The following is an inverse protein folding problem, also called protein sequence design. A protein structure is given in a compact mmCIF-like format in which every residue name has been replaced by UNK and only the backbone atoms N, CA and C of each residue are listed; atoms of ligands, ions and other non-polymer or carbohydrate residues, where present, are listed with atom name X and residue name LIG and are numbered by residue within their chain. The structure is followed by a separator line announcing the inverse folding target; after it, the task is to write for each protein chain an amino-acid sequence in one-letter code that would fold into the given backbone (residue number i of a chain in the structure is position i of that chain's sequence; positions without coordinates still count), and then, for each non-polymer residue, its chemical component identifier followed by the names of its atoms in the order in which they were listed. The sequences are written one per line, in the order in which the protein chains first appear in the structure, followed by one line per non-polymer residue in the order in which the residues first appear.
data_IF_154944340268
#
_entry.id   IF_154944340268
#
_cell.length_a   1.000
_cell.length_b   1.000
_cell.length_c   1.000
_cell.angle_alpha   90.00
_cell.angle_beta   90.00
_cell.angle_gamma   90.00
#
_symmetry.space_group_name_H-M   'P 1'
#
loop_
_entity.id
_entity.type
_entity.pdbx_description
1 polymer ?
#
# COMPACT_ATOMS: atom_id res chain seq x y z
N UNK A 1 0.61 14.78 14.05
CA UNK A 1 0.25 13.60 13.37
C UNK A 1 -0.02 14.58 12.00
N UNK A 2 0.56 14.33 10.69
CA UNK A 2 -0.05 14.68 9.44
C UNK A 2 -0.70 13.08 9.25
N UNK A 3 -2.05 13.94 9.21
CA UNK A 3 -3.14 12.78 7.85
C UNK A 3 -2.88 13.21 6.55
N UNK A 4 -2.75 11.87 6.12
CA UNK A 4 -3.09 11.78 4.55
C UNK A 4 -3.83 11.75 4.27
N UNK A 5 -4.38 13.04 3.23
CA UNK A 5 -5.65 12.95 2.60
C UNK A 5 -6.12 12.11 1.59
N UNK A 6 -6.84 11.35 1.21
CA UNK A 6 -7.32 10.53 0.18
C UNK A 6 -7.87 11.27 -0.57
N UNK A 7 -6.96 11.99 -2.02
CA UNK A 7 -7.40 12.84 -3.34
C UNK A 7 -8.10 12.56 -4.35
N UNK A 8 -8.50 11.21 -4.48
CA UNK A 8 -8.43 10.30 -5.66
C UNK A 8 -9.36 9.29 -6.00
N UNK A 9 -10.34 9.60 -4.56
CA UNK A 9 -11.64 9.03 -4.31
C UNK A 9 -12.66 9.72 -5.68
N UNK A 10 -13.35 9.19 -5.94
CA UNK A 10 -14.17 9.62 -7.10
C UNK A 10 -15.71 9.95 -6.58
N UNK A 11 -15.77 8.86 -5.33
CA UNK A 11 -16.86 9.04 -4.66
C UNK A 11 -17.00 8.42 -2.96
N UNK A 12 -17.24 8.89 -1.99
CA UNK A 12 -16.85 8.45 -0.55
C UNK A 12 -17.32 7.25 -0.63
N UNK A 13 -15.85 6.96 0.34
CA UNK A 13 -15.67 5.40 0.22
C UNK A 13 -16.93 4.70 1.18
N UNK A 14 -17.85 3.71 0.87
CA UNK A 14 -19.11 3.19 1.91
C UNK A 14 -17.95 1.94 2.65
N UNK A 15 -19.04 1.74 4.00
CA UNK A 15 -17.98 0.93 5.17
C UNK A 15 -18.17 1.51 6.25
N UNK A 16 -17.46 0.31 6.84
CA UNK A 16 -16.71 0.62 8.77
C UNK A 16 -15.46 1.50 8.03
N UNK A 17 -15.46 2.89 8.51
CA UNK A 17 -13.98 3.60 8.49
C UNK A 17 -12.67 2.83 9.94
N UNK A 18 -11.91 2.69 9.38
CA UNK A 18 -10.64 2.92 10.27
C UNK A 18 -9.44 3.58 9.61
N UNK A 19 -8.63 3.54 10.02
CA UNK A 19 -7.13 3.67 10.25
C UNK A 19 -5.94 2.74 9.83
N UNK A 20 -5.13 3.22 8.86
CA UNK A 20 -4.03 2.09 8.39
C UNK A 20 -2.50 3.11 8.97
N UNK A 21 -1.67 2.38 8.57
CA UNK A 21 -0.25 3.29 8.46
C UNK A 21 -0.08 3.09 7.12
N UNK A 22 0.42 4.21 6.29
CA UNK A 22 1.71 3.77 5.30
C UNK A 22 2.51 4.86 5.20
N UNK A 23 3.90 3.88 5.07
CA UNK A 23 5.02 5.01 5.19
C UNK A 23 5.16 5.72 6.65
N UNK A 24 4.39 5.17 7.65
CA UNK A 24 4.57 6.20 9.31
C UNK A 24 3.19 6.79 8.98
N UNK A 25 2.37 7.51 7.79
CA UNK A 25 1.51 8.36 7.87
C UNK A 25 0.72 7.78 8.02
N UNK A 26 -0.96 8.37 8.69
CA UNK A 26 -1.94 7.63 8.91
C UNK A 26 -3.13 7.89 8.09
N UNK A 27 -3.77 6.85 7.55
CA UNK A 27 -4.64 7.02 6.21
C UNK A 27 -5.70 6.48 6.68
N UNK A 28 -7.02 7.12 6.27
CA UNK A 28 -8.32 6.29 6.37
C UNK A 28 -8.93 4.99 5.36
N UNK A 29 -9.23 3.99 6.14
CA UNK A 29 -9.51 2.67 4.72
C UNK A 29 -11.02 2.56 5.68
N UNK A 30 -11.92 1.76 4.49
CA UNK A 30 -13.18 1.43 4.46
C UNK A 30 -13.00 -0.36 4.39
N UNK A 31 -13.65 -0.83 5.36
CA UNK A 31 -13.32 -2.17 5.22
C UNK A 31 -13.54 -2.32 3.64
N UNK A 32 -13.60 -3.87 3.04
CA UNK A 32 -13.72 -4.75 1.82
C UNK A 32 -12.83 -3.93 0.66
N UNK A 33 -12.08 -2.64 1.28
CA UNK A 33 -11.21 -2.20 0.38
C UNK A 33 -9.92 -2.85 0.12
N UNK A 34 -9.26 -3.50 -0.61
CA UNK A 34 -7.37 -3.57 -1.07
C UNK A 34 -6.62 -2.77 -0.43
N UNK A 35 -5.52 -3.03 0.19
CA UNK A 35 -4.40 -2.03 -0.07
C UNK A 35 -4.05 -1.34 -0.95
N UNK A 36 -4.09 -1.97 -2.20
CA UNK A 36 -3.75 -0.97 -3.63
C UNK A 36 -5.17 -0.04 -3.52
N UNK A 37 -5.99 -0.29 -3.22
CA UNK A 37 -7.46 0.85 -3.35
C UNK A 37 -6.88 1.85 -2.53
N UNK A 38 -6.61 1.53 -0.93
CA UNK A 38 -6.22 2.85 -0.68
C UNK A 38 -4.71 3.61 -0.78
N UNK A 39 -3.96 2.91 -1.33
CA UNK A 39 -2.51 3.61 -1.75
C UNK A 39 -2.68 4.32 -3.00
N UNK A 40 -3.69 3.95 -3.81
CA UNK A 40 -3.91 4.72 -5.04
C UNK A 40 -5.16 5.74 -4.63
N UNK A 41 -6.29 5.55 -3.59
CA UNK A 41 -6.58 7.18 -3.53
C UNK A 41 -6.09 8.12 -3.02
N UNK A 42 -5.20 7.39 -1.97
CA UNK A 42 -3.92 8.59 -1.14
C UNK A 42 -2.76 9.24 -2.45
N UNK A 43 -3.17 8.56 -3.68
CA UNK A 43 -1.95 8.88 -5.04
C UNK A 43 -0.79 8.70 -4.84
N UNK A 44 -0.90 7.36 -3.96
CA UNK A 44 0.51 6.52 -4.13
C UNK A 44 0.61 6.06 -5.26
N UNK A 45 1.40 6.14 -6.41
CA UNK A 45 1.70 5.58 -7.64
C UNK A 45 2.53 5.04 -8.02
N UNK A 46 3.71 5.42 -7.24
CA UNK A 46 5.08 4.52 -7.12
C UNK A 46 4.99 3.12 -5.39
N UNK A 47 5.10 2.06 -5.88
CA UNK A 47 4.62 1.35 -5.18
C UNK A 47 5.46 0.46 -4.44
N UNK A 48 6.13 0.15 -5.47
CA UNK A 48 7.36 -1.36 -5.18
C UNK A 48 9.04 -1.03 -5.67
N UNK A 49 10.11 -1.39 -4.78
CA UNK A 49 11.02 -1.30 -5.67
C UNK A 49 12.04 -2.44 -5.57
N UNK A 50 12.72 -2.65 -6.63
CA UNK A 50 13.12 -3.86 -7.49
C UNK A 50 14.32 -4.10 -6.86
N UNK A 51 15.47 -5.07 -6.57
CA UNK A 51 16.29 -4.92 -6.71
C UNK A 51 17.71 -4.44 -7.08
N UNK A 52 17.36 -4.18 -8.29
CA UNK A 52 17.99 -3.30 -9.13
C UNK A 52 17.72 -1.57 -9.38
N UNK A 53 16.49 -1.12 -8.02
CA UNK A 53 16.77 0.56 -7.80
C UNK A 53 15.34 0.83 -8.76
N UNK A 54 14.42 -0.27 -9.21
CA UNK A 54 13.52 0.28 -10.67
C UNK A 54 12.36 0.44 -9.71
N UNK A 55 11.95 1.63 -9.84
CA UNK A 55 10.63 1.54 -9.21
C UNK A 55 9.28 1.28 -9.61
N UNK A 56 8.11 0.73 -9.40
CA UNK A 56 7.64 0.32 -10.06
C UNK A 56 6.00 0.63 -9.49
N UNK A 57 4.90 1.13 -10.69
CA UNK A 57 3.62 1.14 -9.59
C UNK A 57 2.78 -0.30 -10.21
N UNK A 58 1.48 0.01 -9.34
CA UNK A 58 0.51 -1.43 -9.72
C UNK A 58 0.35 -0.98 -11.05
N UNK A 59 -0.30 -2.53 -12.12
CA UNK A 59 -0.43 -2.23 -12.74
C UNK A 59 -1.72 -3.18 -13.45
N UNK A 60 -1.75 -4.84 -13.08
CA UNK A 60 -2.31 -5.61 -13.14
C UNK A 60 -3.47 -5.63 -12.49
N UNK A 61 -3.30 -4.87 -11.22
CA UNK A 61 -4.61 -5.16 -9.90
C UNK A 61 -5.04 -6.25 -9.53
N UNK A 62 -4.96 -7.61 -10.53
CA UNK A 62 -5.06 -8.41 -10.51
C UNK A 62 -4.31 -9.94 -9.40
N UNK A 63 -2.95 -9.46 -9.46
CA UNK A 63 -1.98 -10.14 -8.85
C UNK A 63 -0.95 -10.74 -9.61
N UNK A 64 -0.88 -10.59 -11.07
CA UNK A 64 0.11 -11.44 -11.99
C UNK A 64 1.23 -10.67 -12.09
N UNK A 65 1.70 -9.01 -12.22
CA UNK A 65 2.92 -8.51 -12.78
C UNK A 65 3.29 -8.38 -11.67
N UNK A 66 3.37 -8.53 -10.32
CA UNK A 66 3.86 -8.21 -9.22
C UNK A 66 4.62 -6.95 -8.77
N UNK A 67 3.70 -6.23 -9.64
CA UNK A 67 4.73 -4.72 -9.54
C UNK A 67 4.18 -3.86 -8.77
N UNK A 68 2.85 -4.49 -7.62
CA UNK A 68 2.28 -4.04 -6.57
C UNK A 68 2.59 -4.38 -4.60
N UNK A 69 4.10 -5.44 -4.98
CA UNK A 69 4.54 -6.10 -3.77
C UNK A 69 4.91 -4.84 -2.69
N UNK A 70 4.66 -4.98 -1.33
CA UNK A 70 4.97 -3.80 -0.37
C UNK A 70 5.06 -4.93 0.99
N UNK A 71 5.12 -4.51 1.74
CA UNK A 71 5.66 -4.89 3.35
C UNK A 71 4.32 -4.58 3.97
N UNK A 72 3.71 -5.51 4.73
CA UNK A 72 2.55 -5.10 5.71
C UNK A 72 2.98 -6.01 6.67
N UNK A 73 2.51 -5.01 8.23
CA UNK A 73 3.04 -6.06 9.14
C UNK A 73 4.41 -6.77 9.31
N UNK A 74 5.68 -6.29 8.55
CA UNK A 74 6.85 -6.84 8.77
C UNK A 74 7.04 -7.87 7.97
N UNK A 75 5.74 -8.60 7.07
CA UNK A 75 5.94 -9.64 6.01
C UNK A 75 6.50 -8.76 4.82
N UNK A 76 7.21 -8.67 4.01
CA UNK A 76 7.79 -8.89 2.86
C UNK A 76 6.85 -9.24 1.93
N UNK A 77 7.25 -8.75 0.19
CA UNK A 77 6.51 -8.87 -0.69
C UNK A 77 4.61 -9.46 -0.74
N UNK A 78 4.35 -8.86 0.24
CA UNK A 78 2.76 -8.61 -0.18
C UNK A 78 2.41 -8.11 -0.81
N UNK A 79 1.12 -9.06 -1.91
CA UNK A 79 0.71 -8.66 -2.62
C UNK A 79 -0.24 -7.03 -2.15
N UNK A 80 -0.36 -5.68 -2.65
CA UNK A 80 -1.41 -4.49 -2.26
C UNK A 80 -2.68 -4.42 -3.04
N UNK A 81 -2.63 -5.52 -4.11
CA UNK A 81 -4.00 -5.83 -4.94
C UNK A 81 -4.74 -7.01 -4.37
N UNK A 82 -4.41 -7.77 -3.50
CA UNK A 82 -5.31 -9.12 -3.15
C UNK A 82 -4.93 -8.79 -1.57
N UNK A 83 -4.69 -8.02 -0.89
CA UNK A 83 -4.55 -7.96 0.36
C UNK A 83 -5.32 -6.83 0.49
N UNK A 84 -6.61 -7.13 1.89
CA UNK A 84 -7.68 -6.61 2.49
C UNK A 84 -6.90 -6.05 3.42
N UNK A 85 -7.69 -4.58 3.96
CA UNK A 85 -7.04 -3.75 4.35
C UNK A 85 -8.07 -3.82 6.04
N UNK A 86 -6.68 -4.40 6.84
CA UNK A 86 -7.87 -4.41 8.35
C UNK A 86 -7.15 -2.69 9.63
N UNK A 87 -7.76 -2.93 10.22
CA UNK A 87 -7.44 -2.02 11.66
C UNK A 87 -5.70 -2.42 11.94
N UNK A 88 -5.55 -1.02 12.27
CA UNK A 88 -3.94 -0.98 12.63
C UNK A 88 -2.54 -1.73 11.80
N UNK A 89 -3.30 -1.79 10.39
CA UNK A 89 -2.34 -2.57 9.32
C UNK A 89 -0.81 -1.59 9.36
N UNK A 90 0.12 -1.72 9.53
CA UNK A 90 1.10 -1.22 8.64
C UNK A 90 1.54 -1.47 7.33
N UNK A 91 1.92 -0.57 6.40
CA UNK A 91 2.40 -0.68 5.25
C UNK A 91 3.31 0.05 4.84
N UNK A 92 4.49 -0.69 4.39
CA UNK A 92 5.56 0.44 3.62
C UNK A 92 5.69 0.04 2.37
N UNK A 93 5.63 0.91 1.39
CA UNK A 93 5.83 1.25 0.37
C UNK A 93 7.77 0.93 -0.34
N UNK A 94 7.77 1.03 -1.19
CA UNK A 94 9.48 1.00 -1.91
C UNK A 94 10.18 0.39 -1.02
N UNK A 95 9.78 -0.55 -0.01
CA UNK A 95 10.95 -1.32 0.80
C UNK A 95 11.28 -2.70 0.40
N UNK A 96 12.71 -2.30 0.26
CA UNK A 96 13.56 -3.79 -0.36
C UNK A 96 14.39 -3.95 0.74
N UNK A 97 14.22 -5.44 0.92
CA UNK A 97 14.77 -6.27 1.94
C UNK A 97 17.08 -6.40 1.47
N UNK A 98 17.48 -5.96 0.58
CA UNK A 98 18.32 -5.93 -0.26
C UNK A 98 19.13 -4.53 1.06
N UNK A 99 18.55 -3.55 0.50
CA UNK A 99 18.47 -2.55 1.47
C UNK A 99 18.77 -2.38 2.95
N UNK A 100 17.80 -3.03 3.24
CA UNK A 100 17.46 -2.98 4.88
C UNK A 100 19.02 -4.13 5.61
N UNK A 101 18.64 -5.27 5.07
CA UNK A 101 20.02 -5.95 5.24
C UNK A 101 21.00 -6.42 4.93
N UNK A 102 21.32 -5.65 3.73
CA UNK A 102 22.72 -5.91 3.00
C UNK A 102 23.29 -7.14 2.73
N UNK A 103 22.76 -7.95 2.02
CA UNK A 103 23.37 -9.39 1.40
C UNK A 103 23.79 -8.84 -0.12
#
# INVERSE_FOLDING_TARGET
MSELSRTQDITDPEGLQFQIQIDDIAVNACDGETVLSVLLAANYKQIMESDREAVSGAYCGMGVCHCCQVTINKQHKQKACQTLVQPNMQVETKQNRFKQVGV
#
